data_IF_850575204637
#
_entry.id   IF_850575204637
#
_cell.length_a   1.000
_cell.length_b   1.000
_cell.length_c   1.000
_cell.angle_alpha   90.00
_cell.angle_beta   90.00
_cell.angle_gamma   90.00
#
_symmetry.space_group_name_H-M   'P 1'
#
loop_
_entity.id
_entity.type
_entity.pdbx_description
1 polymer ?
#
# COMPACT_ATOMS: atom_id res chain seq x y z
N UNK A 1 -12.38 26.98 -1.72
CA UNK A 1 -12.53 25.51 -0.69
C UNK A 1 -12.10 26.06 0.60
N UNK A 2 -12.85 25.27 1.68
CA UNK A 2 -12.21 24.73 2.99
C UNK A 2 -10.86 23.74 3.21
N UNK A 3 -10.23 24.58 4.05
CA UNK A 3 -8.63 23.93 4.04
C UNK A 3 -9.19 22.49 5.25
N UNK A 4 -9.97 22.58 5.59
CA UNK A 4 -10.61 21.39 6.68
C UNK A 4 -11.39 20.27 5.61
N UNK A 5 -12.04 20.99 4.67
CA UNK A 5 -12.10 19.40 3.16
C UNK A 5 -11.31 19.18 2.64
N UNK A 6 -9.77 19.65 2.23
CA UNK A 6 -8.75 19.34 1.58
C UNK A 6 -8.48 18.91 2.62
N UNK A 7 -8.18 18.80 3.88
CA UNK A 7 -7.26 17.71 4.57
C UNK A 7 -8.09 16.76 5.23
N UNK A 8 -9.26 16.42 4.96
CA UNK A 8 -10.38 15.57 4.95
C UNK A 8 -10.66 14.62 3.96
N UNK A 9 -10.30 15.06 3.06
CA UNK A 9 -10.02 14.45 1.31
C UNK A 9 -8.35 13.45 1.34
N UNK A 10 -7.49 14.08 1.69
CA UNK A 10 -5.85 13.31 1.95
C UNK A 10 -6.30 12.62 2.83
N UNK A 11 -7.31 12.74 4.45
CA UNK A 11 -6.99 11.13 5.18
C UNK A 11 -7.47 10.54 4.64
N UNK A 12 -9.02 10.34 4.00
CA UNK A 12 -9.43 8.97 3.10
C UNK A 12 -8.21 8.52 2.22
N UNK A 13 -7.71 9.46 1.05
CA UNK A 13 -6.65 9.01 0.00
C UNK A 13 -5.50 8.17 0.92
N UNK A 14 -4.71 8.46 2.15
CA UNK A 14 -4.38 7.87 2.97
C UNK A 14 -4.81 6.62 3.56
N UNK A 15 -5.99 6.75 4.01
CA UNK A 15 -6.89 5.44 4.61
C UNK A 15 -6.81 4.38 2.83
N UNK A 16 -7.00 4.99 1.82
CA UNK A 16 -7.20 4.01 1.06
C UNK A 16 -5.47 3.57 0.79
N UNK A 17 -4.59 4.13 0.65
CA UNK A 17 -2.97 3.70 0.47
C UNK A 17 -2.76 2.67 1.69
N UNK A 18 -2.76 2.66 2.81
CA UNK A 18 -3.18 1.72 3.58
C UNK A 18 -3.64 0.57 3.89
N UNK A 19 -4.99 0.41 3.03
CA UNK A 19 -5.72 -0.78 2.54
C UNK A 19 -5.52 -1.58 2.05
N UNK A 20 -4.70 -0.76 0.65
CA UNK A 20 -3.87 -1.25 -0.55
C UNK A 20 -2.61 -1.79 0.04
N UNK A 21 -2.15 -1.37 0.50
CA UNK A 21 -0.32 -2.23 1.11
C UNK A 21 -0.53 -3.29 1.86
N UNK A 22 -1.67 -3.01 3.51
CA UNK A 22 -2.02 -4.11 4.04
C UNK A 22 -2.40 -5.44 2.81
N UNK A 23 -2.72 -5.45 1.96
CA UNK A 23 -3.63 -6.27 0.88
C UNK A 23 -2.47 -6.82 -0.19
N UNK A 24 -1.86 -6.06 -0.10
CA UNK A 24 -0.48 -6.52 -0.90
C UNK A 24 0.40 -7.18 0.15
N UNK A 25 0.49 -7.04 1.47
CA UNK A 25 1.31 -7.76 1.82
C UNK A 25 0.64 -8.73 2.56
N UNK A 26 -0.25 -8.70 2.79
CA UNK A 26 -1.28 -9.93 3.26
C UNK A 26 -1.41 -11.17 2.19
N UNK A 27 -1.27 -10.80 0.53
CA UNK A 27 -1.17 -11.32 -0.44
C UNK A 27 0.37 -12.23 -0.44
N UNK A 28 1.34 -11.58 -0.32
CA UNK A 28 2.79 -11.78 -0.54
C UNK A 28 2.79 -12.58 0.91
N UNK A 29 2.46 -12.26 1.88
CA UNK A 29 2.49 -13.77 3.09
C UNK A 29 1.87 -14.72 3.12
N UNK A 30 0.37 -14.52 2.57
CA UNK A 30 -0.16 -16.22 2.14
C UNK A 30 0.71 -16.70 0.65
N UNK A 31 1.36 -15.92 0.18
CA UNK A 31 2.38 -16.96 -0.82
C UNK A 31 3.63 -17.38 -0.40
N UNK A 32 3.67 -16.94 0.51
CA UNK A 32 5.16 -17.37 1.03
C UNK A 32 4.73 -18.51 2.37
N UNK A 33 3.33 -18.44 2.66
CA UNK A 33 3.26 -19.60 3.39
C UNK A 33 2.06 -19.45 4.37
N UNK A 34 2.26 -18.55 5.01
CA UNK A 34 1.44 -17.76 6.39
C UNK A 34 -0.32 -18.42 6.11
N UNK A 35 -0.76 -18.61 6.69
CA UNK A 35 -1.65 -19.42 6.71
C UNK A 35 -2.37 -20.65 6.24
N UNK A 36 -1.54 -21.21 5.97
CA UNK A 36 -1.68 -22.36 5.02
C UNK A 36 -1.44 -23.88 6.09
N UNK A 37 -2.15 -24.88 6.54
CA UNK A 37 -2.28 -25.98 7.37
C UNK A 37 -0.71 -26.83 7.17
N UNK A 38 -0.13 -27.19 7.76
CA UNK A 38 1.45 -28.02 7.82
C UNK A 38 2.82 -27.03 7.43
N UNK A 39 2.54 -25.98 6.61
CA UNK A 39 3.62 -25.05 6.80
C UNK A 39 3.57 -23.67 6.50
N UNK A 40 3.72 -23.03 8.08
CA UNK A 40 3.78 -21.97 7.98
C UNK A 40 5.40 -21.39 8.59
N UNK A 41 5.75 -20.37 7.91
CA UNK A 41 7.43 -19.77 7.39
C UNK A 41 7.24 -19.02 8.85
N UNK A 42 8.43 -19.08 9.66
CA UNK A 42 8.95 -18.44 10.95
C UNK A 42 7.79 -16.58 10.71
N UNK A 43 7.52 -16.09 12.08
CA UNK A 43 7.38 -15.20 11.95
C UNK A 43 8.29 -13.76 11.43
N UNK A 44 9.53 -13.77 12.24
CA UNK A 44 10.26 -13.36 11.59
C UNK A 44 10.96 -13.70 10.26
N UNK A 45 10.91 -12.64 9.55
CA UNK A 45 11.02 -12.84 8.45
C UNK A 45 12.87 -12.82 8.07
N UNK A 46 13.30 -12.18 9.25
CA UNK A 46 15.04 -12.24 8.85
C UNK A 46 15.18 -14.30 8.88
N UNK A 47 14.43 -15.30 9.13
CA UNK A 47 14.69 -16.05 9.21
C UNK A 47 14.00 -17.52 8.56
N UNK A 48 13.42 -16.17 7.38
CA UNK A 48 13.08 -17.00 5.75
C UNK A 48 14.48 -17.66 5.04
N UNK A 49 13.86 -18.74 4.58
CA UNK A 49 14.78 -19.36 3.40
C UNK A 49 14.16 -19.02 2.57
N UNK A 50 15.42 -18.84 1.01
CA UNK A 50 15.26 -18.59 -0.01
C UNK A 50 14.10 -18.81 -0.55
N UNK A 51 13.37 -20.05 -0.52
CA UNK A 51 12.05 -20.58 -0.94
C UNK A 51 10.86 -19.26 -0.86
N UNK A 52 10.85 -19.33 0.79
CA UNK A 52 10.16 -18.67 0.85
C UNK A 52 10.47 -16.67 0.94
N UNK A 53 10.88 -16.31 0.37
CA UNK A 53 11.64 -15.03 0.19
C UNK A 53 11.28 -15.34 -1.32
N UNK A 54 11.89 -15.99 -2.25
CA UNK A 54 11.11 -16.46 -3.92
C UNK A 54 10.01 -16.03 -4.15
N UNK A 55 9.14 -16.78 -3.15
CA UNK A 55 7.30 -16.75 -3.39
C UNK A 55 6.85 -15.32 -2.92
N UNK A 56 7.45 -14.95 -1.73
CA UNK A 56 6.78 -13.42 -1.51
C UNK A 56 7.02 -12.66 -2.36
N UNK A 57 8.93 -12.68 -3.21
CA UNK A 57 8.73 -11.45 -3.59
C UNK A 57 8.13 -11.55 -5.43
N UNK A 58 7.55 -13.03 -5.80
CA UNK A 58 6.97 -13.44 -6.94
C UNK A 58 5.72 -12.75 -6.91
N UNK A 59 4.82 -12.87 -5.56
CA UNK A 59 3.89 -12.70 -5.25
C UNK A 59 3.81 -10.85 -5.10
N UNK A 60 4.60 -9.82 -4.92
CA UNK A 60 5.23 -8.44 -4.82
C UNK A 60 5.09 -8.11 -5.94
N UNK A 61 5.73 -8.71 -7.18
CA UNK A 61 5.76 -8.43 -8.39
C UNK A 61 4.51 -8.54 -9.00
N UNK A 62 3.84 -9.27 -8.65
CA UNK A 62 2.40 -9.77 -9.52
C UNK A 62 1.56 -8.55 -8.75
N UNK A 63 1.43 -8.41 -7.71
CA UNK A 63 0.54 -7.55 -6.93
C UNK A 63 0.79 -5.44 -7.58
N UNK A 64 2.25 -5.31 -7.45
CA UNK A 64 2.76 -4.24 -8.10
C UNK A 64 1.47 -4.25 -9.75
N UNK A 65 1.79 -5.31 -10.33
CA UNK A 65 1.09 -4.71 -11.87
C UNK A 65 -0.15 -4.60 -11.40
N UNK A 66 -0.87 -5.11 -10.41
CA UNK A 66 -2.63 -5.22 -10.12
C UNK A 66 -2.50 -3.62 -9.95
N UNK A 67 -2.21 -3.57 -8.27
CA UNK A 67 -2.32 -2.33 -7.42
C UNK A 67 -1.38 -1.48 -7.66
N UNK A 68 -0.35 -1.23 -8.12
CA UNK A 68 0.69 -0.15 -8.71
C UNK A 68 -0.13 1.20 -9.55
N UNK A 69 -0.83 1.05 -10.17
CA UNK A 69 -1.38 2.03 -10.51
C UNK A 69 -2.91 2.50 -10.18
N UNK A 70 -3.37 2.02 -9.19
CA UNK A 70 -3.69 2.52 -7.98
C UNK A 70 -3.47 3.57 -7.33
N UNK A 71 -2.01 2.77 -6.78
CA UNK A 71 -1.31 3.64 -5.58
C UNK A 71 -0.82 4.66 -5.80
N UNK A 72 -0.15 4.54 -7.25
CA UNK A 72 0.18 6.00 -8.64
C UNK A 72 -0.82 7.30 -8.29
N UNK A 73 -1.68 6.59 -8.73
CA UNK A 73 -3.12 7.46 -8.93
C UNK A 73 -3.29 7.94 -7.31
N UNK A 74 -2.86 7.02 -6.78
CA UNK A 74 -3.78 8.18 -5.01
C UNK A 74 -2.84 9.13 -4.63
N UNK A 75 -1.36 8.36 -4.82
CA UNK A 75 -0.25 9.34 -4.83
C UNK A 75 -0.45 10.98 -5.22
N UNK A 76 -0.75 10.85 -6.56
CA UNK A 76 -1.12 11.95 -7.40
C UNK A 76 -2.77 12.74 -6.61
N UNK A 77 -3.36 12.12 -6.33
CA UNK A 77 -4.57 13.00 -5.80
C UNK A 77 -4.44 13.24 -4.51
N UNK A 78 -2.83 12.71 -3.98
CA UNK A 78 -2.85 13.79 -2.61
C UNK A 78 -2.18 14.69 -2.54
N UNK A 79 -0.72 14.83 -4.09
CA UNK A 79 -0.05 15.55 -4.31
C UNK A 79 -0.55 16.90 -4.74
N UNK A 80 -1.78 16.65 -5.39
CA UNK A 80 -2.58 17.77 -5.99
C UNK A 80 -3.46 18.59 -5.20
N UNK A 81 -3.80 17.79 -3.94
CA UNK A 81 -4.35 18.50 -2.56
C UNK A 81 -3.96 18.96 -2.05
N UNK A 82 -2.47 18.12 -1.60
CA UNK A 82 -1.38 19.17 -1.07
C UNK A 82 -1.08 20.45 -1.92
N UNK A 83 -1.23 20.70 -3.22
CA UNK A 83 -0.66 21.58 -3.53
C UNK A 83 -1.59 23.05 -3.37
N UNK A 84 -2.90 22.10 -3.69
CA UNK A 84 -4.57 23.26 -3.74
C UNK A 84 -4.61 23.87 -2.54
N UNK A 85 -3.74 23.35 -0.86
CA UNK A 85 -4.07 24.22 0.42
C UNK A 85 -2.77 24.67 0.69
N UNK A 86 -1.86 24.69 -0.50
CA UNK A 86 -0.41 25.48 -0.38
C UNK A 86 -1.09 26.64 -1.16
N UNK A 87 -2.18 27.09 -1.98
CA UNK A 87 -2.13 28.52 -2.92
C UNK A 87 -2.61 29.31 -2.48
N UNK A 88 -2.26 30.71 -2.20
CA UNK A 88 -2.99 31.68 -1.34
C UNK A 88 -4.12 31.80 -1.69
N UNK A 89 -5.12 31.71 -0.79
CA UNK A 89 -6.63 32.18 -0.88
C UNK A 89 -6.40 33.66 -1.62
N UNK A 90 -6.86 34.12 -2.44
CA UNK A 90 -6.98 34.98 -3.46
C UNK A 90 -8.09 36.28 -2.84
N UNK A 91 -7.80 37.49 -2.16
CA UNK A 91 -8.20 37.91 -1.20
C UNK A 91 -9.37 38.77 -1.86
#
# INVERSE_FOLDING_TARGET
MDRQIIAARIAVRRQQIILIEDRLVSACERAAGHGRPGHRPPEDRSEWNRSTWGRYLREAAAQEQKLGPQLRRLHAEIAQLEHLSALPLAA
#
